data_IF_762503916104
#
_entry.id   IF_762503916104
#
_cell.length_a   1.000
_cell.length_b   1.000
_cell.length_c   1.000
_cell.angle_alpha   90.00
_cell.angle_beta   90.00
_cell.angle_gamma   90.00
#
_symmetry.space_group_name_H-M   'P 1'
#
loop_
_entity.id
_entity.type
_entity.pdbx_description
1 polymer ?
#
# COMPACT_ATOMS: atom_id res chain seq x y z
N UNK A 1 1.33 -26.64 -88.97
CA UNK A 1 1.39 -26.14 -90.31
C UNK A 1 -0.04 -26.23 -91.03
N UNK A 2 -0.40 -25.15 -91.97
CA UNK A 2 -0.03 -24.01 -91.70
C UNK A 2 -1.04 -23.28 -92.75
N UNK A 3 -0.75 -21.87 -93.05
CA UNK A 3 -1.35 -20.73 -93.81
C UNK A 3 -2.17 -19.44 -93.24
N UNK A 4 -1.41 -18.18 -92.85
CA UNK A 4 -0.90 -17.52 -94.00
C UNK A 4 -2.41 -16.47 -94.60
N UNK A 5 -1.74 -15.11 -94.13
CA UNK A 5 -1.94 -13.78 -94.89
C UNK A 5 -3.54 -13.20 -94.81
N UNK A 6 -3.93 -11.95 -95.09
CA UNK A 6 -3.03 -10.60 -95.23
C UNK A 6 -3.99 -9.39 -95.15
N UNK A 7 -3.65 -8.17 -94.71
CA UNK A 7 -3.63 -6.90 -95.09
C UNK A 7 -3.38 -6.05 -94.27
N UNK A 8 -3.31 -4.73 -95.33
CA UNK A 8 -2.40 -3.63 -94.14
C UNK A 8 -2.79 -2.56 -94.30
N UNK A 9 -2.01 -1.52 -93.57
CA UNK A 9 -2.40 -0.06 -93.93
C UNK A 9 -3.21 1.03 -93.20
N UNK A 10 -2.75 1.25 -92.06
CA UNK A 10 -2.37 3.27 -92.14
C UNK A 10 -1.42 3.54 -91.34
N UNK A 11 -0.42 4.31 -91.33
CA UNK A 11 0.60 5.16 -90.66
C UNK A 11 -0.52 6.09 -89.87
N UNK A 12 0.21 6.26 -88.36
CA UNK A 12 -0.03 7.76 -87.96
C UNK A 12 0.69 7.80 -86.65
N UNK A 13 1.55 8.48 -86.40
CA UNK A 13 3.10 9.35 -85.62
C UNK A 13 2.43 9.06 -84.54
N UNK A 14 3.98 8.60 -83.80
CA UNK A 14 4.15 8.80 -82.53
C UNK A 14 4.10 10.18 -81.51
N UNK A 15 3.82 9.86 -80.48
CA UNK A 15 3.74 11.41 -79.29
C UNK A 15 4.33 9.95 -78.45
N UNK A 16 5.92 9.84 -78.19
CA UNK A 16 6.40 9.10 -76.94
C UNK A 16 6.47 10.52 -75.70
N UNK A 17 5.20 9.82 -74.04
CA UNK A 17 5.81 10.37 -73.62
C UNK A 17 7.24 10.13 -72.38
N UNK A 18 7.51 11.22 -71.83
CA UNK A 18 8.86 11.15 -71.35
C UNK A 18 8.88 9.91 -69.84
N UNK A 19 9.32 8.88 -69.99
CA UNK A 19 9.50 7.98 -69.12
C UNK A 19 10.26 9.15 -67.97
N UNK A 20 10.07 9.79 -66.75
CA UNK A 20 11.15 10.47 -65.56
C UNK A 20 12.25 8.96 -65.52
N UNK A 21 13.79 9.46 -65.43
CA UNK A 21 15.09 9.21 -65.31
C UNK A 21 15.26 9.19 -63.69
N UNK A 22 15.22 8.46 -62.86
CA UNK A 22 15.61 8.84 -61.76
C UNK A 22 17.06 9.11 -61.88
N UNK A 23 17.90 9.63 -61.50
CA UNK A 23 18.87 9.93 -61.17
C UNK A 23 19.48 9.71 -60.06
N UNK A 24 20.80 9.12 -59.81
CA UNK A 24 21.62 8.56 -58.70
C UNK A 24 21.79 9.84 -57.60
N UNK A 25 21.44 10.00 -56.13
CA UNK A 25 22.13 10.93 -55.32
C UNK A 25 23.78 10.67 -55.37
N UNK A 26 24.37 11.60 -55.62
CA UNK A 26 25.64 11.90 -55.23
C UNK A 26 25.88 12.02 -54.24
N UNK A 27 27.02 10.95 -53.95
CA UNK A 27 27.47 10.74 -52.63
C UNK A 27 28.06 11.69 -51.81
N UNK A 28 28.37 12.08 -50.91
CA UNK A 28 28.96 13.55 -50.29
C UNK A 28 30.96 13.36 -49.96
N UNK A 29 31.49 13.94 -50.98
CA UNK A 29 32.89 14.24 -50.69
C UNK A 29 33.77 13.89 -49.58
N UNK A 30 34.66 13.07 -49.64
CA UNK A 30 35.42 12.35 -48.63
C UNK A 30 35.86 13.78 -47.31
N UNK A 31 35.88 14.54 -48.01
CA UNK A 31 36.64 16.16 -46.93
C UNK A 31 35.31 16.33 -45.71
N UNK A 32 33.86 16.31 -46.40
CA UNK A 32 32.57 16.60 -45.69
C UNK A 32 32.27 15.68 -44.86
N UNK A 33 32.34 14.27 -45.32
CA UNK A 33 31.92 12.81 -43.72
C UNK A 33 33.43 13.49 -42.85
N UNK A 34 35.05 13.66 -42.90
CA UNK A 34 35.64 14.22 -41.69
C UNK A 34 35.21 14.61 -41.36
N UNK A 35 34.54 16.15 -41.94
CA UNK A 35 34.39 17.22 -40.98
C UNK A 35 32.95 17.22 -39.99
N UNK A 36 32.25 16.70 -40.62
CA UNK A 36 30.70 15.99 -40.25
C UNK A 36 31.07 14.73 -38.83
N UNK A 37 31.94 13.69 -39.17
CA UNK A 37 32.52 13.09 -37.84
C UNK A 37 33.46 13.63 -36.94
N UNK A 38 34.29 14.68 -37.05
CA UNK A 38 34.22 15.54 -36.07
C UNK A 38 33.79 16.63 -35.33
N UNK A 39 32.93 17.17 -36.36
CA UNK A 39 32.02 18.12 -35.46
C UNK A 39 30.50 16.72 -34.50
N UNK A 40 30.60 15.93 -35.17
CA UNK A 40 29.61 14.94 -34.18
C UNK A 40 30.41 13.95 -32.99
N UNK A 41 31.42 14.02 -33.31
CA UNK A 41 32.59 13.52 -31.82
C UNK A 41 32.77 14.29 -31.26
N UNK A 42 33.29 15.94 -31.72
CA UNK A 42 32.97 17.17 -30.86
C UNK A 42 31.66 17.05 -29.76
N UNK A 43 30.46 17.51 -30.66
CA UNK A 43 29.40 17.18 -29.64
C UNK A 43 28.96 15.92 -28.68
N UNK A 44 29.47 14.78 -28.91
CA UNK A 44 29.17 13.83 -28.26
C UNK A 44 30.25 13.55 -26.93
N UNK A 45 31.41 14.55 -26.99
CA UNK A 45 32.44 14.37 -26.17
C UNK A 45 31.92 15.71 -25.32
N UNK A 46 31.15 16.34 -25.15
CA UNK A 46 31.05 17.69 -24.22
C UNK A 46 29.81 17.01 -22.80
N UNK A 47 28.79 16.44 -23.50
CA UNK A 47 28.06 15.78 -22.56
C UNK A 47 28.89 14.50 -21.44
N UNK A 48 29.80 13.85 -22.60
CA UNK A 48 30.32 12.91 -21.78
C UNK A 48 31.38 13.59 -20.63
N UNK A 49 32.06 14.76 -20.89
CA UNK A 49 32.61 15.32 -19.97
C UNK A 49 32.02 16.24 -18.74
N UNK A 50 30.59 16.97 -19.02
CA UNK A 50 29.48 17.17 -18.23
C UNK A 50 29.25 16.12 -17.03
N UNK A 51 29.04 14.79 -17.94
CA UNK A 51 28.92 13.68 -16.56
C UNK A 51 29.91 12.93 -16.00
N UNK A 52 30.94 13.14 -16.41
CA UNK A 52 32.29 12.74 -16.26
C UNK A 52 33.32 13.10 -14.80
N UNK A 53 33.03 14.61 -15.27
CA UNK A 53 33.68 15.68 -14.01
C UNK A 53 32.90 15.30 -12.80
N UNK A 54 31.42 15.51 -12.62
CA UNK A 54 31.10 15.40 -11.02
C UNK A 54 31.68 13.92 -10.49
N UNK A 55 31.59 12.86 -11.45
CA UNK A 55 32.32 11.87 -10.93
C UNK A 55 33.35 11.26 -10.16
N UNK A 56 34.20 12.60 -10.75
CA UNK A 56 35.77 12.66 -10.51
C UNK A 56 36.26 13.37 -9.49
N UNK A 57 35.48 14.72 -9.14
CA UNK A 57 35.56 15.77 -8.33
C UNK A 57 34.44 16.11 -7.53
N UNK A 58 33.56 15.25 -7.34
CA UNK A 58 32.11 15.98 -6.44
C UNK A 58 31.81 17.02 -5.76
N UNK A 59 33.33 17.54 -4.99
CA UNK A 59 33.64 18.39 -3.84
C UNK A 59 33.39 19.95 -4.72
N UNK A 60 33.83 20.20 -6.28
CA UNK A 60 33.59 21.31 -7.28
C UNK A 60 32.33 21.34 -7.53
N UNK A 61 31.44 20.85 -7.56
CA UNK A 61 29.74 20.58 -7.69
C UNK A 61 28.89 20.57 -6.60
N UNK A 62 29.33 20.26 -4.90
CA UNK A 62 28.77 19.83 -4.23
C UNK A 62 28.83 20.96 -2.95
N UNK A 63 27.97 22.04 -2.83
CA UNK A 63 27.99 23.35 -2.06
C UNK A 63 27.28 22.71 -1.09
N UNK A 64 28.13 22.71 0.06
CA UNK A 64 27.54 22.16 1.23
C UNK A 64 26.09 22.76 1.75
N UNK A 65 26.28 24.10 1.72
CA UNK A 65 25.51 25.44 1.88
C UNK A 65 24.05 24.71 1.21
N UNK A 66 23.89 24.01 -0.18
CA UNK A 66 23.03 23.71 -0.90
C UNK A 66 22.31 22.54 -0.46
N UNK A 67 23.15 21.74 -0.31
CA UNK A 67 22.62 20.50 0.24
C UNK A 67 22.07 20.60 1.44
N UNK A 68 22.39 21.04 2.54
CA UNK A 68 21.90 21.91 3.89
C UNK A 68 20.83 22.53 4.05
N UNK A 69 20.50 23.28 2.72
CA UNK A 69 19.31 24.23 2.46
C UNK A 69 18.18 23.26 1.97
N UNK A 70 18.73 22.43 0.71
CA UNK A 70 17.77 20.77 0.80
C UNK A 70 17.43 19.70 1.44
N UNK A 71 18.31 19.35 2.82
CA UNK A 71 18.02 18.36 3.67
C UNK A 71 16.86 19.33 4.81
N UNK A 72 17.33 20.46 4.58
CA UNK A 72 16.43 21.50 5.69
C UNK A 72 14.99 21.54 5.22
N UNK A 73 14.67 21.62 4.06
CA UNK A 73 13.32 21.71 3.43
C UNK A 73 13.16 20.57 3.39
N UNK A 74 13.39 19.23 3.28
CA UNK A 74 13.28 17.79 3.17
C UNK A 74 12.69 17.31 4.53
N UNK A 75 13.59 17.72 5.54
CA UNK A 75 13.24 17.23 6.80
C UNK A 75 12.67 18.13 8.14
N UNK A 76 12.55 19.36 7.53
CA UNK A 76 11.72 20.52 8.51
C UNK A 76 12.70 20.99 9.61
N UNK A 77 13.75 20.71 9.56
CA UNK A 77 14.98 21.00 10.98
C UNK A 77 14.91 23.11 10.76
N UNK A 78 15.02 23.88 11.53
CA UNK A 78 15.13 24.67 11.41
C UNK A 78 16.76 25.05 11.15
N UNK A 79 17.27 26.15 10.32
CA UNK A 79 18.52 26.33 10.36
C UNK A 79 19.17 27.17 11.55
N UNK A 80 20.00 26.40 12.27
CA UNK A 80 21.06 27.05 13.18
C UNK A 80 22.09 28.33 12.78
N UNK A 81 21.48 29.17 12.22
CA UNK A 81 22.45 30.03 12.03
C UNK A 81 21.70 31.81 11.78
N UNK A 82 21.22 31.76 13.31
CA UNK A 82 20.88 33.16 13.74
C UNK A 82 21.04 32.81 15.51
N UNK A 83 22.15 32.89 15.74
CA UNK A 83 22.99 34.01 17.02
C UNK A 83 24.20 33.75 17.42
N UNK A 84 25.02 34.76 16.94
CA UNK A 84 26.34 34.67 17.51
C UNK A 84 26.64 35.37 18.84
N UNK A 85 27.75 34.86 19.80
CA UNK A 85 28.85 35.73 20.29
C UNK A 85 30.19 34.18 20.57
N UNK A 86 30.90 34.58 19.90
CA UNK A 86 32.53 34.63 21.19
C UNK A 86 33.16 32.82 21.55
N UNK A 87 34.29 32.82 20.49
CA UNK A 87 35.33 32.56 21.68
C UNK A 87 35.83 30.63 21.72
N UNK A 88 36.28 30.25 21.13
CA UNK A 88 37.38 29.27 21.92
C UNK A 88 37.34 28.05 21.03
N UNK A 89 38.76 27.99 19.97
CA UNK A 89 39.62 26.96 19.46
C UNK A 89 40.23 25.70 20.71
N UNK A 90 39.83 24.78 20.57
CA UNK A 90 39.77 23.56 21.30
C UNK A 90 40.16 22.26 20.82
N UNK A 91 41.38 21.81 20.09
CA UNK A 91 41.36 20.03 19.82
C UNK A 91 41.04 19.22 20.70
N UNK A 92 40.28 18.35 20.83
CA UNK A 92 40.24 17.61 21.48
C UNK A 92 40.20 15.80 20.64
N UNK A 93 41.02 14.88 20.71
CA UNK A 93 41.04 13.60 20.44
C UNK A 93 40.08 12.70 20.93
N UNK A 94 39.65 11.53 20.27
CA UNK A 94 38.65 10.52 20.94
C UNK A 94 39.79 9.67 21.04
N UNK A 95 39.40 9.34 22.45
CA UNK A 95 39.77 8.15 23.08
C UNK A 95 38.48 7.55 23.73
N UNK A 96 37.90 6.53 23.20
CA UNK A 96 36.88 5.96 24.04
C UNK A 96 37.42 4.65 24.96
N UNK A 97 37.61 5.09 26.10
CA UNK A 97 37.17 3.88 27.44
C UNK A 97 36.20 3.58 28.07
N UNK A 98 35.84 3.01 28.18
CA UNK A 98 34.44 2.41 28.61
C UNK A 98 34.90 1.59 30.00
N UNK A 99 33.66 2.82 30.77
CA UNK A 99 33.30 1.94 31.93
C UNK A 99 31.71 2.83 32.65
N UNK A 100 31.19 1.91 33.00
CA UNK A 100 29.81 1.81 33.01
C UNK A 100 29.36 2.80 34.67
N UNK A 101 28.46 3.52 34.28
CA UNK A 101 28.52 4.76 35.61
C UNK A 101 26.72 3.99 35.58
N UNK A 102 26.19 3.33 37.12
CA UNK A 102 25.01 3.04 37.07
C UNK A 102 24.11 5.06 36.99
N UNK A 103 23.21 4.38 36.29
CA UNK A 103 22.17 5.59 36.17
C UNK A 103 20.90 5.18 36.76
N UNK A 104 20.48 5.19 38.23
CA UNK A 104 18.88 4.86 39.01
C UNK A 104 18.15 6.37 38.15
N UNK A 105 17.89 5.97 37.30
CA UNK A 105 16.47 6.27 36.54
C UNK A 105 15.46 5.99 36.54
N UNK A 106 14.96 6.48 37.38
CA UNK A 106 12.85 6.01 37.15
C UNK A 106 12.38 6.08 36.11
N UNK A 107 12.75 5.54 34.64
CA UNK A 107 11.93 5.07 33.47
C UNK A 107 10.66 4.82 33.67
N UNK A 108 9.84 5.88 33.36
CA UNK A 108 8.23 5.52 33.30
C UNK A 108 7.94 4.75 32.22
N UNK A 109 7.79 3.31 33.11
CA UNK A 109 7.45 2.42 32.17
C UNK A 109 6.10 2.60 31.86
N UNK A 110 5.92 2.68 30.18
CA UNK A 110 4.63 2.43 29.79
C UNK A 110 3.59 1.37 30.82
N UNK A 111 3.16 1.36 31.68
CA UNK A 111 1.85 0.43 32.32
C UNK A 111 1.61 -0.01 31.11
N UNK A 112 1.21 -1.44 30.92
CA UNK A 112 0.70 -2.44 30.15
C UNK A 112 -0.88 -1.73 30.08
N UNK A 113 -1.09 -1.39 28.92
CA UNK A 113 -2.64 -0.99 28.63
C UNK A 113 -3.86 -1.87 29.44
N UNK A 114 -4.27 -1.54 30.42
CA UNK A 114 -4.96 -2.16 30.82
C UNK A 114 -6.42 -2.53 29.85
N UNK A 115 -6.80 -3.97 29.19
CA UNK A 115 -7.56 -3.79 28.15
C UNK A 115 -6.90 -3.98 27.24
N UNK A 116 -7.43 -5.33 26.57
CA UNK A 116 -6.71 -5.59 24.82
C UNK A 116 -7.16 -4.52 23.61
N UNK A 117 -6.78 -4.48 22.68
CA UNK A 117 -6.74 -3.40 21.44
C UNK A 117 -8.33 -3.43 21.23
N UNK A 118 -8.66 -2.00 20.96
CA UNK A 118 -10.23 -1.41 20.67
C UNK A 118 -10.19 -1.54 19.15
N UNK A 119 -9.07 -1.91 18.33
CA UNK A 119 -9.84 -2.31 16.50
C UNK A 119 -8.61 -2.61 16.10
N UNK A 120 -9.23 -3.44 14.62
CA UNK A 120 -7.88 -3.25 13.71
C UNK A 120 -8.08 -2.83 12.40
N UNK A 121 -7.12 -2.65 12.21
CA UNK A 121 -6.68 -2.05 11.29
C UNK A 121 -6.06 -2.88 10.02
N UNK A 122 -6.59 -3.01 8.76
CA UNK A 122 -5.35 -3.63 7.84
C UNK A 122 -4.91 -2.59 6.49
N UNK A 123 -4.24 -3.22 6.14
CA UNK A 123 -3.42 -2.23 4.96
C UNK A 123 -3.05 -3.38 4.18
N UNK A 124 -3.44 -3.12 2.77
CA UNK A 124 -2.95 -4.79 1.66
C UNK A 124 -2.69 -3.90 0.79
N UNK A 125 -1.64 -4.56 0.50
CA UNK A 125 -0.38 -3.72 -0.88
C UNK A 125 -0.11 -4.51 -1.91
N UNK A 126 -0.88 -4.50 -2.94
CA UNK A 126 -0.39 -5.23 -4.34
C UNK A 126 0.36 -4.23 -5.06
N UNK A 127 1.67 -4.53 -5.11
CA UNK A 127 2.60 -3.39 -5.43
C UNK A 127 2.95 -3.77 -7.07
N UNK A 128 3.03 -4.70 -7.85
CA UNK A 128 3.04 -5.17 -8.72
C UNK A 128 2.27 -4.69 -9.84
N UNK A 129 2.85 -4.44 -10.84
CA UNK A 129 1.52 -4.01 -12.40
C UNK A 129 1.72 -4.72 -13.69
N UNK A 130 1.16 -4.63 -14.47
CA UNK A 130 0.76 -5.42 -16.04
C UNK A 130 0.05 -6.82 -15.77
N UNK A 131 -0.55 -7.65 -16.89
CA UNK A 131 -1.54 -8.35 -16.58
C UNK A 131 -0.66 -10.39 -15.91
N UNK A 132 0.72 -9.91 -16.30
CA UNK A 132 0.97 -11.25 -16.53
C UNK A 132 1.48 -11.18 -14.33
N UNK A 133 1.69 -10.57 -13.79
CA UNK A 133 1.18 -10.24 -12.61
C UNK A 133 -0.04 -9.95 -12.03
N UNK A 134 -1.64 -10.33 -12.57
CA UNK A 134 -2.09 -10.86 -12.06
C UNK A 134 -2.57 -11.33 -10.72
N UNK A 135 -1.61 -12.60 -9.89
CA UNK A 135 -1.86 -12.76 -9.01
C UNK A 135 -1.02 -12.32 -7.56
N UNK A 136 -0.63 -10.88 -7.75
CA UNK A 136 -0.21 -10.38 -6.96
C UNK A 136 -1.43 -9.60 -6.64
N UNK A 137 -2.36 -9.17 -7.40
CA UNK A 137 -4.02 -8.66 -7.29
C UNK A 137 -4.53 -9.14 -6.88
N UNK A 138 -5.21 -10.59 -6.76
CA UNK A 138 -5.86 -11.79 -6.52
C UNK A 138 -4.70 -11.96 -5.53
N UNK A 139 -3.59 -12.36 -4.62
CA UNK A 139 -3.65 -12.07 -3.42
C UNK A 139 -4.13 -11.52 -2.13
N UNK A 140 -4.18 -10.00 -2.94
CA UNK A 140 -4.14 -9.11 -2.04
C UNK A 140 -5.65 -8.90 -1.82
N UNK A 141 -6.54 -8.87 -3.12
CA UNK A 141 -8.05 -9.33 -3.02
C UNK A 141 -8.81 -10.42 -2.37
N UNK A 142 -7.90 -11.30 -2.12
CA UNK A 142 -7.84 -12.61 -1.16
C UNK A 142 -7.85 -12.52 0.55
N UNK A 143 -6.64 -11.75 0.68
CA UNK A 143 -6.53 -10.78 2.36
C UNK A 143 -7.29 -10.05 2.65
N UNK A 144 -8.06 -9.25 1.60
CA UNK A 144 -9.23 -8.43 1.52
C UNK A 144 -10.53 -8.86 1.84
N UNK A 145 -10.70 -9.76 1.02
CA UNK A 145 -11.85 -10.31 1.74
C UNK A 145 -12.12 -11.70 2.86
N UNK A 146 -10.93 -11.77 3.20
CA UNK A 146 -10.49 -12.66 4.30
C UNK A 146 -10.62 -11.63 5.63
N UNK A 147 -10.21 -10.37 5.57
CA UNK A 147 -9.82 -9.55 6.75
C UNK A 147 -11.86 -8.69 7.18
N UNK A 148 -12.40 -8.69 5.99
CA UNK A 148 -13.50 -8.57 5.79
C UNK A 148 -14.67 -9.47 5.83
N UNK A 149 -14.70 -10.97 5.94
CA UNK A 149 -15.28 -11.65 6.42
C UNK A 149 -15.04 -12.17 7.89
N UNK A 150 -14.07 -11.55 8.79
CA UNK A 150 -13.56 -11.87 9.68
C UNK A 150 -13.50 -10.29 10.31
N UNK A 151 -14.54 -9.40 9.85
CA UNK A 151 -15.42 -8.09 10.65
C UNK A 151 -14.37 -6.98 10.34
N UNK A 152 -13.33 -6.84 9.72
CA UNK A 152 -13.09 -5.89 9.76
C UNK A 152 -13.69 -5.16 8.75
N UNK A 153 -14.26 -3.59 9.31
CA UNK A 153 -15.10 -2.38 7.98
C UNK A 153 -14.16 -1.91 7.48
N UNK A 154 -14.81 -2.13 6.08
CA UNK A 154 -13.73 -1.19 4.95
C UNK A 154 -13.31 -0.07 5.49
N UNK A 155 -14.12 0.99 6.51
CA UNK A 155 -13.35 2.21 7.19
C UNK A 155 -11.67 2.01 7.66
N UNK A 156 -11.74 0.74 8.07
CA UNK A 156 -10.37 0.24 8.95
C UNK A 156 -9.75 -0.73 7.45
N UNK A 157 -9.83 -0.59 6.80
CA UNK A 157 -9.05 -1.19 5.80
C UNK A 157 -8.61 -0.32 4.53
N UNK A 158 -7.12 -0.15 4.26
CA UNK A 158 -6.40 0.71 2.78
C UNK A 158 -6.01 -0.62 2.32
N UNK A 159 -6.79 -0.21 1.29
CA UNK A 159 -6.48 -1.20 -0.36
C UNK A 159 -5.95 -0.56 -0.97
N UNK A 160 -4.03 -0.84 -1.19
CA UNK A 160 -3.67 -0.44 -2.48
C UNK A 160 -3.26 -1.30 -3.73
N UNK A 161 -4.01 -1.22 -5.13
CA UNK A 161 -3.57 -1.95 -6.27
C UNK A 161 -3.27 -1.44 -7.43
N UNK A 162 -1.83 -1.64 -7.68
CA UNK A 162 -1.31 -1.06 -8.36
C UNK A 162 -1.55 -1.08 -10.37
N UNK A 163 -2.33 -2.34 -10.05
CA UNK A 163 -2.97 -2.57 -11.48
C UNK A 163 -4.44 -2.88 -11.32
N UNK A 164 -5.34 -3.09 -12.48
CA UNK A 164 -6.54 -3.75 -12.24
C UNK A 164 -7.09 -4.39 -13.27
N UNK A 165 -6.35 -5.76 -13.20
CA UNK A 165 -6.72 -7.32 -13.55
C UNK A 165 -8.08 -6.95 -14.03
N UNK A 166 -9.32 -6.44 -13.21
CA UNK A 166 -10.64 -6.62 -13.60
C UNK A 166 -11.41 -6.33 -14.41
N UNK A 167 -10.58 -4.58 -15.21
CA UNK A 167 -10.75 -3.86 -16.33
C UNK A 167 -10.06 -4.15 -17.23
N UNK A 168 -8.95 -4.78 -16.91
CA UNK A 168 -7.86 -5.26 -18.30
C UNK A 168 -8.46 -5.87 -19.49
N UNK A 169 -8.28 -5.59 -20.55
CA UNK A 169 -8.34 -5.53 -21.95
C UNK A 169 -7.71 -7.16 -22.02
N UNK A 170 -7.25 -8.15 -21.47
CA UNK A 170 -6.82 -9.29 -21.69
C UNK A 170 -7.73 -10.13 -20.89
N UNK A 171 -8.66 -9.51 -19.79
CA UNK A 171 -9.16 -10.79 -19.12
C UNK A 171 -10.63 -11.26 -19.89
N UNK A 172 -10.72 -12.28 -19.98
CA UNK A 172 -12.01 -13.08 -20.96
C UNK A 172 -13.25 -12.66 -19.85
N UNK A 173 -13.18 -12.15 -18.84
CA UNK A 173 -14.21 -11.99 -17.85
C UNK A 173 -14.07 -10.41 -17.33
N UNK A 174 -14.69 -9.69 -17.59
CA UNK A 174 -14.35 -8.34 -17.63
C UNK A 174 -14.91 -7.84 -15.79
N UNK A 175 -14.77 -7.14 -15.00
CA UNK A 175 -14.86 -6.43 -13.96
C UNK A 175 -14.83 -7.97 -12.98
N UNK A 176 -14.26 -9.11 -12.94
CA UNK A 176 -13.83 -10.08 -12.39
C UNK A 176 -12.04 -10.51 -11.87
N UNK A 177 -12.06 -11.17 -10.56
CA UNK A 177 -10.75 -11.75 -10.39
C UNK A 177 -11.16 -13.02 -9.81
N UNK A 178 -10.29 -14.20 -10.03
CA UNK A 178 -10.24 -15.25 -9.62
C UNK A 178 -9.04 -15.56 -9.51
N UNK A 179 -9.04 -16.41 -8.00
CA UNK A 179 -7.61 -17.30 -7.28
C UNK A 179 -7.42 -18.27 -7.90
N UNK A 180 -8.48 -19.10 -8.62
CA UNK A 180 -8.66 -20.63 -9.19
C UNK A 180 -9.40 -20.74 -10.23
N UNK A 181 -8.85 -21.76 -11.23
CA UNK A 181 -9.36 -22.15 -12.40
C UNK A 181 -10.72 -22.44 -12.89
N UNK A 182 -11.06 -22.54 -11.19
CA UNK A 182 -12.65 -23.62 -10.98
C UNK A 182 -13.54 -21.98 -11.12
N UNK A 183 -12.99 -21.08 -10.88
CA UNK A 183 -13.67 -19.70 -10.75
C UNK A 183 -15.15 -19.64 -9.59
N UNK A 184 -14.63 -20.47 -8.71
CA UNK A 184 -15.92 -20.29 -7.65
C UNK A 184 -16.45 -18.88 -7.04
N UNK A 185 -14.99 -18.83 -6.59
CA UNK A 185 -15.32 -17.19 -5.83
C UNK A 185 -14.73 -15.98 -6.48
N UNK A 186 -15.60 -14.89 -7.30
CA UNK A 186 -14.95 -13.36 -7.37
C UNK A 186 -14.43 -12.98 -6.58
N UNK A 187 -13.25 -12.58 -6.52
CA UNK A 187 -12.50 -11.86 -5.50
C UNK A 187 -12.68 -10.51 -5.31
N UNK A 188 -13.19 -9.92 -6.60
CA UNK A 188 -13.22 -8.19 -6.66
C UNK A 188 -14.24 -8.20 -6.60
N UNK A 189 -15.92 -8.68 -6.97
CA UNK A 189 -17.13 -8.34 -6.71
C UNK A 189 -17.70 -6.97 -6.76
N UNK A 190 -19.10 -6.88 -6.19
CA UNK A 190 -19.66 -5.53 -6.15
C UNK A 190 -18.91 -4.60 -5.11
N UNK A 191 -18.17 -5.48 -4.12
CA UNK A 191 -17.86 -4.71 -2.51
C UNK A 191 -16.83 -4.46 -2.05
N UNK A 192 -15.92 -4.13 -3.06
CA UNK A 192 -14.28 -4.01 -3.33
C UNK A 192 -13.84 -2.38 -2.75
N UNK A 193 -13.76 -1.92 -1.69
CA UNK A 193 -13.05 -0.47 -1.87
C UNK A 193 -11.29 -0.29 -2.18
N UNK A 194 -11.50 -0.20 -3.49
CA UNK A 194 -9.63 0.95 -3.50
C UNK A 194 -9.57 1.73 -3.25
N UNK A 195 -8.34 2.29 -2.58
CA UNK A 195 -8.18 3.55 -1.73
C UNK A 195 -7.02 3.84 -2.94
N UNK A 196 -6.38 3.15 -3.11
CA UNK A 196 -5.10 3.67 -3.79
C UNK A 196 -5.31 2.95 -5.09
N UNK A 197 -5.41 3.62 -6.09
CA UNK A 197 -5.26 2.78 -7.88
C UNK A 197 -4.40 2.95 -8.45
N UNK A 198 -3.56 1.92 -9.22
CA UNK A 198 -2.61 2.56 -10.10
C UNK A 198 -1.17 3.27 -9.99
N UNK A 199 -1.46 4.20 -10.01
CA UNK A 199 -0.12 4.90 -10.32
C UNK A 199 -0.06 5.59 -8.57
N UNK A 200 -1.51 5.97 -7.75
CA UNK A 200 -1.07 6.31 -6.65
C UNK A 200 -0.59 5.28 -5.44
N UNK A 201 -0.56 4.05 -6.02
CA UNK A 201 0.26 3.06 -5.13
C UNK A 201 1.98 3.18 -5.52
N UNK A 202 2.03 4.22 -4.72
CA UNK A 202 3.82 4.46 -4.67
C UNK A 202 4.53 4.46 -3.56
N UNK A 203 5.80 4.23 -3.45
CA UNK A 203 6.65 4.12 -1.97
C UNK A 203 6.40 4.94 -0.86
N UNK A 204 6.23 6.67 -1.73
CA UNK A 204 6.00 7.92 -0.97
C UNK A 204 4.49 7.89 -0.69
N UNK A 205 3.21 7.38 -0.81
CA UNK A 205 2.30 7.08 -0.88
C UNK A 205 2.35 6.20 0.75
N UNK A 206 2.71 4.89 0.57
CA UNK A 206 2.16 3.95 1.17
C UNK A 206 3.00 4.67 2.69
N UNK A 207 4.78 4.99 2.86
CA UNK A 207 4.85 6.07 3.64
C UNK A 207 3.94 6.64 4.51
N UNK A 208 3.68 7.53 3.83
CA UNK A 208 2.79 8.76 4.11
C UNK A 208 1.72 8.15 5.07
N UNK A 209 0.85 7.12 4.75
CA UNK A 209 -0.32 6.24 5.13
C UNK A 209 0.18 5.95 6.42
N UNK A 210 1.53 4.53 6.54
CA UNK A 210 1.70 4.30 7.87
C UNK A 210 1.90 5.42 8.39
N UNK A 211 2.86 6.48 8.82
CA UNK A 211 3.49 7.20 9.72
C UNK A 211 2.45 8.50 9.76
N UNK A 212 1.31 8.46 8.48
CA UNK A 212 0.21 9.36 8.76
C UNK A 212 0.52 10.92 8.92
N UNK A 213 1.44 11.03 7.45
CA UNK A 213 2.01 12.44 6.99
C UNK A 213 1.39 12.30 5.86
N UNK A 214 -0.12 12.13 5.53
CA UNK A 214 -0.83 12.24 4.55
C UNK A 214 -1.31 14.07 4.74
N UNK A 215 -1.36 14.54 3.29
CA UNK A 215 -2.25 15.88 3.48
C UNK A 215 -3.58 16.33 4.16
N UNK A 216 -3.99 16.96 4.77
CA UNK A 216 -5.37 17.47 5.79
C UNK A 216 -6.69 17.65 4.42
N UNK A 217 -6.04 17.59 3.48
CA UNK A 217 -7.34 17.02 2.85
C UNK A 217 -7.57 15.69 1.93
N UNK A 218 -7.06 14.55 2.05
CA UNK A 218 -6.43 13.65 1.91
C UNK A 218 -8.13 12.83 2.31
N UNK A 219 -8.95 12.37 1.95
CA UNK A 219 -10.65 11.88 2.03
C UNK A 219 -9.99 10.88 3.56
N UNK A 220 -11.06 10.59 4.54
CA UNK A 220 -10.83 9.88 5.28
C UNK A 220 -10.23 8.53 5.10
N UNK A 221 -11.06 7.77 4.13
CA UNK A 221 -10.99 6.31 3.51
C UNK A 221 -9.49 5.99 3.34
N UNK A 222 -9.03 7.50 3.04
CA UNK A 222 -7.62 7.26 2.52
C UNK A 222 -6.38 7.17 3.56
N UNK A 223 -6.69 7.01 4.82
CA UNK A 223 -6.12 7.52 6.27
C UNK A 223 -6.13 6.11 6.73
N UNK A 224 -4.86 5.65 7.30
CA UNK A 224 -4.81 4.83 8.46
C UNK A 224 -4.55 5.74 9.87
N UNK A 225 -6.37 5.38 10.27
CA UNK A 225 -6.12 6.56 11.62
C UNK A 225 -6.11 5.71 12.58
N UNK A 226 -5.31 4.65 13.14
CA UNK A 226 -4.72 3.73 14.00
C UNK A 226 -4.36 4.57 15.21
N UNK A 227 -4.12 3.99 16.06
CA UNK A 227 -3.60 4.68 17.50
C UNK A 227 -3.01 3.47 18.67
N UNK A 228 -2.85 4.06 19.58
CA UNK A 228 -1.89 3.16 20.83
C UNK A 228 -2.91 2.13 21.37
N UNK A 229 -4.01 1.60 20.77
CA UNK A 229 -5.10 0.73 21.05
C UNK A 229 -4.98 -0.18 20.09
N UNK A 230 -4.67 -0.01 18.99
CA UNK A 230 -5.28 -0.62 17.32
C UNK A 230 -4.33 -1.25 16.87
N UNK A 231 -4.71 -2.39 16.50
CA UNK A 231 -3.78 -3.85 16.10
C UNK A 231 -3.29 -3.36 14.66
N UNK A 232 -2.46 -3.36 13.94
CA UNK A 232 -1.96 -3.34 12.10
C UNK A 232 -1.92 -4.94 11.78
N UNK A 233 -2.76 -5.21 10.70
CA UNK A 233 -1.98 -5.89 9.73
C UNK A 233 -1.77 -5.40 8.60
N UNK A 234 -0.09 -5.11 8.15
CA UNK A 234 0.32 -4.74 7.16
C UNK A 234 0.76 -6.08 5.92
N UNK A 235 0.06 -5.99 5.20
CA UNK A 235 0.31 -7.14 4.50
C UNK A 235 0.85 -6.71 2.47
N UNK A 236 1.86 -7.08 2.37
CA UNK A 236 2.46 -6.46 1.42
C UNK A 236 2.73 -7.69 0.01
N UNK A 237 2.94 -7.97 -1.20
CA UNK A 237 3.14 -8.81 -2.01
C UNK A 237 3.51 -8.02 -3.49
N UNK A 238 4.30 -8.92 -4.01
CA UNK A 238 4.66 -8.74 -5.41
C UNK A 238 6.31 -9.38 -5.63
N UNK A 239 7.17 -8.71 -6.93
CA UNK A 239 8.21 -8.68 -6.92
C UNK A 239 9.17 -7.97 -6.55
N UNK A 240 10.33 -8.50 -5.28
CA UNK A 240 11.36 -8.30 -4.47
C UNK A 240 12.56 -9.16 -4.68
N UNK A 241 13.79 -9.08 -3.58
CA UNK A 241 14.84 -9.53 -3.64
C UNK A 241 15.43 -9.29 -2.06
N UNK A 242 16.68 -9.48 -1.97
CA UNK A 242 17.16 -9.03 -0.91
C UNK A 242 17.27 -7.74 -0.67
N UNK A 243 16.16 -7.61 0.49
CA UNK A 243 16.00 -6.25 1.35
C UNK A 243 15.50 -5.19 1.11
N UNK A 244 14.54 -5.62 -0.28
CA UNK A 244 13.77 -4.76 -1.14
C UNK A 244 12.81 -5.65 -1.83
N UNK A 245 11.32 -4.41 -2.02
CA UNK A 245 10.30 -4.61 -3.22
C UNK A 245 9.79 -3.92 -3.73
N UNK A 246 9.50 -4.21 -5.29
CA UNK A 246 9.03 -3.43 -6.07
C UNK A 246 7.82 -2.67 -6.37
N UNK A 247 8.19 -1.67 -6.49
CA UNK A 247 6.84 -0.77 -7.01
C UNK A 247 6.84 -0.13 -8.37
N UNK A 248 5.14 -0.97 -8.71
CA UNK A 248 4.76 -0.47 -10.35
C UNK A 248 6.16 -0.86 -11.07
N UNK A 249 6.86 -1.71 -11.15
CA UNK A 249 8.13 -2.14 -11.75
C UNK A 249 9.30 -0.80 -12.11
N UNK A 250 9.26 0.18 -11.65
CA UNK A 250 9.67 1.48 -11.35
C UNK A 250 10.63 1.94 -10.45
N UNK A 251 9.71 2.03 -9.04
CA UNK A 251 10.66 2.27 -7.69
C UNK A 251 10.63 0.56 -6.92
N UNK A 252 11.35 1.03 -6.08
CA UNK A 252 11.96 -0.06 -4.61
C UNK A 252 11.52 0.75 -3.68
N UNK A 253 10.82 0.01 -2.75
CA UNK A 253 10.83 0.13 -1.05
C UNK A 253 12.21 -0.96 -0.25
N UNK A 254 12.32 -0.23 0.49
CA UNK A 254 14.03 -1.35 0.87
C UNK A 254 13.04 -1.50 2.47
N UNK A 255 13.99 -3.09 3.02
CA UNK A 255 13.94 -2.96 4.51
C UNK A 255 13.88 -1.77 5.14
N UNK A 256 14.88 -1.65 5.20
CA UNK A 256 15.46 0.04 5.89
C UNK A 256 13.94 1.06 5.68
N UNK A 257 13.52 1.35 4.62
CA UNK A 257 12.43 1.92 4.34
C UNK A 257 10.96 1.78 5.11
N UNK A 258 10.98 0.57 5.61
CA UNK A 258 9.71 -0.14 6.27
C UNK A 258 9.98 -0.11 7.62
N UNK A 259 10.94 -0.72 8.02
CA UNK A 259 11.62 -0.30 9.46
C UNK A 259 11.14 0.96 9.93
N UNK A 260 11.91 2.13 9.45
CA UNK A 260 11.70 3.47 9.63
C UNK A 260 10.32 3.52 9.82
N UNK A 261 9.46 3.45 8.99
CA UNK A 261 8.01 3.70 8.91
C UNK A 261 7.47 3.53 9.73
N UNK A 262 7.68 1.88 10.36
CA UNK A 262 7.24 1.05 11.59
C UNK A 262 7.57 1.37 12.74
N UNK A 263 8.99 2.26 12.65
CA UNK A 263 9.65 2.91 14.36
C UNK A 263 8.66 4.40 14.42
N UNK A 264 8.61 5.10 13.24
CA UNK A 264 7.99 6.34 13.42
C UNK A 264 6.31 6.10 13.54
N UNK A 265 5.73 4.94 13.50
CA UNK A 265 4.51 4.69 13.79
C UNK A 265 4.38 4.67 15.38
N UNK A 266 5.88 3.69 15.83
CA UNK A 266 5.85 3.29 17.46
C UNK A 266 5.85 4.88 17.70
N UNK A 267 6.50 5.54 17.66
CA UNK A 267 7.20 6.73 18.32
C UNK A 267 5.57 7.79 18.44
N UNK A 268 4.68 7.80 17.46
CA UNK A 268 3.55 8.18 17.42
C UNK A 268 2.58 7.74 17.66
N UNK A 269 2.71 6.72 18.45
CA UNK A 269 1.47 5.41 19.31
C UNK A 269 0.78 5.16 18.29
N UNK A 270 0.74 4.86 17.09
CA UNK A 270 -0.09 4.85 16.14
C UNK A 270 -0.02 3.24 15.50
N UNK A 271 0.45 2.15 16.63
CA UNK A 271 -0.10 0.74 16.78
C UNK A 271 -0.06 0.54 18.23
N UNK A 272 -1.13 -0.36 18.42
CA UNK A 272 -0.56 -1.58 19.75
C UNK A 272 0.04 -2.41 19.48
N UNK A 273 -0.21 -3.43 18.93
CA UNK A 273 0.42 -4.44 18.29
C UNK A 273 0.62 -4.59 16.14
N UNK A 274 1.38 -4.57 15.84
CA UNK A 274 2.17 -4.47 13.87
C UNK A 274 2.22 -6.53 13.88
N UNK A 275 1.56 -6.86 13.20
CA UNK A 275 1.82 -8.16 12.11
C UNK A 275 1.81 -7.30 10.85
N UNK A 276 3.33 -7.72 10.24
CA UNK A 276 3.06 -7.94 9.02
C UNK A 276 3.85 -8.80 8.36
N UNK A 277 3.35 -9.26 7.08
CA UNK A 277 3.11 -10.28 6.46
C UNK A 277 3.36 -9.54 4.84
N UNK A 278 4.57 -10.52 4.35
CA UNK A 278 4.79 -10.01 3.00
C UNK A 278 5.24 -11.37 1.86
N UNK A 279 4.36 -11.35 0.98
CA UNK A 279 5.11 -12.95 -0.49
C UNK A 279 5.37 -11.76 -1.65
N UNK A 280 6.70 -12.26 -1.89
CA UNK A 280 7.95 -12.03 -2.26
C UNK A 280 8.98 -13.04 -2.41
N UNK A 281 9.81 -12.76 -3.86
CA UNK A 281 10.85 -13.46 -3.32
C UNK A 281 12.00 -12.88 -2.13
N UNK A 282 12.72 -13.74 -1.37
CA UNK A 282 13.46 -13.04 -0.56
C UNK A 282 12.80 -12.55 0.74
N UNK A 283 11.80 -12.76 0.73
CA UNK A 283 10.46 -12.37 1.56
C UNK A 283 11.52 -11.68 2.82
N UNK A 284 11.75 -12.97 3.95
CA UNK A 284 12.14 -12.80 4.97
C UNK A 284 13.17 -12.16 5.25
N UNK A 285 13.76 -11.34 4.19
CA UNK A 285 14.77 -10.33 4.36
C UNK A 285 13.99 -8.78 4.56
N UNK A 286 12.47 -8.61 4.32
CA UNK A 286 11.80 -7.26 4.25
C UNK A 286 11.93 -6.90 5.67
N UNK A 287 11.47 -7.89 6.74
CA UNK A 287 11.36 -7.63 8.16
C UNK A 287 12.68 -7.82 9.15
N UNK A 288 14.02 -7.96 8.41
CA UNK A 288 15.05 -8.29 9.26
C UNK A 288 15.92 -7.11 9.73
N UNK A 289 15.35 -5.41 9.20
CA UNK A 289 15.95 -4.19 9.72
C UNK A 289 15.00 -4.10 10.01
N UNK A 290 13.85 -4.56 11.05
CA UNK A 290 12.46 -3.81 11.86
C UNK A 290 13.13 -3.51 13.62
N UNK A 291 13.30 -2.61 14.27
CA UNK A 291 13.62 -2.64 15.52
C UNK A 291 12.26 -2.49 16.58
N UNK A 292 11.51 -1.96 15.89
CA UNK A 292 10.43 -1.70 16.99
C UNK A 292 9.70 -2.60 17.67
N UNK A 293 9.35 -2.49 18.83
CA UNK A 293 8.59 -3.62 19.67
C UNK A 293 7.60 -3.87 19.17
N UNK A 294 6.66 -4.54 19.75
CA UNK A 294 5.11 -5.15 19.46
C UNK A 294 5.20 -5.85 17.90
N UNK A 295 6.10 -5.88 17.27
CA UNK A 295 5.93 -6.32 15.66
C UNK A 295 6.04 -7.66 15.73
N UNK A 296 5.21 -8.68 14.69
CA UNK A 296 5.18 -10.19 14.69
C UNK A 296 5.68 -9.96 13.17
N UNK A 297 6.16 -10.89 12.52
CA UNK A 297 6.40 -11.06 11.29
C UNK A 297 6.66 -11.82 10.58
N UNK A 298 6.21 -12.11 9.07
CA UNK A 298 6.53 -13.35 8.76
C UNK A 298 6.69 -13.02 6.88
N UNK A 299 7.06 -14.10 5.92
CA UNK A 299 7.40 -13.87 4.71
C UNK A 299 7.66 -15.22 4.32
N UNK A 300 7.48 -14.92 2.69
CA UNK A 300 7.04 -16.51 2.21
C UNK A 300 8.16 -17.13 1.69
N UNK A 301 9.60 -16.56 1.17
CA UNK A 301 10.36 -17.31 1.27
C UNK A 301 11.98 -16.64 1.84
N UNK A 302 12.58 -18.01 2.02
CA UNK A 302 14.24 -17.15 2.74
C UNK A 302 15.12 -16.43 1.78
N UNK A 303 16.20 -15.73 2.38
CA UNK A 303 17.38 -15.13 1.71
C UNK A 303 17.88 -15.79 0.68
N UNK A 304 17.99 -15.87 -0.80
CA UNK A 304 18.94 -16.74 -2.02
C UNK A 304 17.24 -17.60 -2.38
N UNK A 305 16.20 -17.25 -1.94
CA UNK A 305 15.40 -18.34 -2.58
C UNK A 305 13.84 -16.91 -3.40
N UNK A 306 13.87 -17.94 -4.35
CA UNK A 306 12.47 -17.09 -4.81
C UNK A 306 11.09 -17.64 -4.29
N UNK A 307 9.83 -16.43 -4.45
CA UNK A 307 8.91 -17.37 -4.29
C UNK A 307 8.05 -17.48 -5.32
N UNK A 308 6.89 -18.52 -5.49
CA UNK A 308 6.44 -19.20 -6.51
C UNK A 308 4.94 -18.89 -6.69
N UNK A 309 4.74 -19.04 -7.92
CA UNK A 309 3.01 -18.61 -8.24
C UNK A 309 2.69 -20.23 -8.00
N UNK A 310 1.18 -20.31 -8.45
CA UNK A 310 -0.10 -21.64 -8.23
C UNK A 310 -1.13 -21.01 -8.92
N UNK A 311 -1.47 -22.16 -9.32
CA UNK A 311 -2.46 -22.23 -10.35
C UNK A 311 -2.74 -21.39 -11.50
N UNK A 312 -2.46 -22.02 -13.17
CA UNK A 312 -2.34 -21.06 -14.10
C UNK A 312 -3.88 -21.57 -14.84
N UNK A 313 -4.41 -20.36 -15.36
CA UNK A 313 -5.30 -20.62 -15.98
C UNK A 313 -5.46 -20.61 -17.58
N UNK A 314 -5.76 -21.07 -18.57
CA UNK A 314 -5.67 -21.22 -19.79
C UNK A 314 -6.43 -20.08 -20.42
N UNK A 315 -7.39 -19.83 -20.10
CA UNK A 315 -8.57 -18.90 -20.96
C UNK A 315 -7.69 -17.39 -20.43
N UNK A 316 -6.95 -17.02 -19.19
CA UNK A 316 -6.33 -15.79 -18.73
C UNK A 316 -4.63 -15.62 -19.12
N UNK A 317 -3.94 -16.83 -19.24
CA UNK A 317 -2.58 -16.88 -19.98
C UNK A 317 -1.80 -16.83 -19.20
N UNK A 318 -2.39 -16.96 -17.54
CA UNK A 318 -1.61 -16.38 -16.25
C UNK A 318 -1.68 -17.13 -14.82
N UNK A 319 -0.54 -17.34 -14.04
CA UNK A 319 -0.85 -17.69 -12.99
C UNK A 319 -1.59 -16.68 -12.23
N UNK A 320 -2.81 -17.26 -11.40
CA UNK A 320 -3.27 -16.61 -10.64
C UNK A 320 -3.73 -16.31 -9.21
N UNK A 321 -2.68 -17.17 -8.71
CA UNK A 321 -2.40 -16.71 -6.77
C UNK A 321 -1.17 -17.37 -6.76
N UNK A 322 -0.12 -16.69 -5.78
CA UNK A 322 1.02 -17.12 -5.36
C UNK A 322 0.87 -18.88 -4.38
N UNK A 323 1.63 -19.30 -4.04
CA UNK A 323 2.07 -20.43 -3.38
C UNK A 323 1.33 -20.14 -1.71
N UNK A 324 2.74 -19.27 -1.60
CA UNK A 324 2.76 -18.60 -0.01
C UNK A 324 1.26 -17.97 0.77
N UNK A 325 0.58 -17.21 0.08
CA UNK A 325 -0.28 -16.34 -0.10
C UNK A 325 -1.70 -17.52 -0.44
N UNK A 326 -2.07 -18.27 -1.24
CA UNK A 326 -2.67 -19.76 -1.51
C UNK A 326 -2.77 -20.49 -0.04
N UNK A 327 -1.76 -20.94 0.44
CA UNK A 327 -1.92 -21.34 1.30
C UNK A 327 -2.28 -21.52 2.90
N UNK A 328 -2.06 -19.88 3.19
CA UNK A 328 -2.56 -18.73 4.21
C UNK A 328 -3.94 -18.14 4.07
N UNK A 329 -4.51 -18.30 2.71
CA UNK A 329 -6.05 -18.48 2.67
C UNK A 329 -6.80 -19.51 2.94
N UNK A 330 -6.37 -20.91 2.40
CA UNK A 330 -6.48 -21.75 2.79
C UNK A 330 -6.80 -22.43 3.92
N UNK A 331 -5.81 -21.85 4.63
CA UNK A 331 -6.00 -21.99 6.32
C UNK A 331 -7.02 -21.58 7.17
N UNK A 332 -6.81 -20.19 6.03
CA UNK A 332 -8.20 -19.14 6.94
C UNK A 332 -9.97 -19.29 6.44
N UNK A 333 -9.77 -20.15 5.77
CA UNK A 333 -11.14 -20.56 4.69
C UNK A 333 -12.38 -20.75 5.77
N UNK A 334 -12.27 -21.82 6.96
CA UNK A 334 -12.82 -22.11 7.58
C UNK A 334 -12.92 -21.14 8.90
N UNK A 335 -12.31 -20.63 9.18
CA UNK A 335 -12.38 -19.44 10.01
C UNK A 335 -13.16 -18.42 10.25
N UNK A 336 -13.84 -18.02 11.39
CA UNK A 336 -15.11 -17.13 11.87
C UNK A 336 -14.44 -16.02 12.58
N UNK A 337 -15.35 -14.84 12.79
CA UNK A 337 -14.90 -13.78 13.87
C UNK A 337 -15.19 -14.40 15.63
N UNK A 338 -15.33 -15.64 15.58
CA UNK A 338 -15.27 -16.21 17.11
C UNK A 338 -14.08 -17.56 17.01
N UNK A 339 -13.35 -17.09 16.26
CA UNK A 339 -12.28 -18.58 16.26
C UNK A 339 -11.44 -18.13 17.37
N UNK A 340 -10.84 -19.10 17.87
CA UNK A 340 -10.29 -19.49 18.78
C UNK A 340 -8.38 -20.00 17.70
N UNK A 341 -8.38 -20.38 16.73
CA UNK A 341 -7.02 -20.69 16.33
C UNK A 341 -6.31 -19.42 16.68
N UNK A 342 -5.03 -19.84 16.60
CA UNK A 342 -3.82 -19.01 17.14
C UNK A 342 -3.00 -18.97 15.91
N UNK A 343 -1.83 -17.84 16.43
CA UNK A 343 -0.83 -17.32 15.35
C UNK A 343 -0.24 -18.68 15.45
N UNK A 344 0.17 -19.39 16.70
CA UNK A 344 0.83 -20.42 16.70
C UNK A 344 0.28 -21.60 15.33
N UNK A 345 -1.10 -21.20 15.73
CA UNK A 345 -1.31 -22.96 15.01
C UNK A 345 -1.19 -22.32 13.02
N UNK A 346 -1.43 -21.09 13.12
CA UNK A 346 -1.14 -20.10 11.94
C UNK A 346 0.52 -20.46 10.76
N UNK A 347 1.43 -20.79 12.07
CA UNK A 347 2.81 -20.92 11.93
C UNK A 347 3.22 -22.03 11.72
N UNK A 348 2.55 -23.01 12.78
CA UNK A 348 2.60 -24.02 12.38
C UNK A 348 2.17 -25.16 11.45
N UNK A 349 0.96 -24.84 10.42
CA UNK A 349 0.67 -25.21 9.42
C UNK A 349 1.40 -24.53 8.22
N UNK A 350 2.54 -24.08 7.91
CA UNK A 350 3.12 -23.71 6.98
C UNK A 350 4.06 -25.19 6.88
N UNK A 351 4.05 -25.23 5.11
CA UNK A 351 4.48 -26.58 4.37
C UNK A 351 5.14 -26.04 3.67
N UNK A 352 6.43 -26.05 3.52
CA UNK A 352 7.62 -25.87 2.61
C UNK A 352 7.17 -26.46 1.38
N UNK A 353 6.92 -27.79 1.50
CA UNK A 353 6.46 -28.95 0.23
C UNK A 353 5.16 -28.44 -0.38
N UNK A 354 3.93 -27.49 0.13
CA UNK A 354 2.99 -26.83 -0.67
C UNK A 354 4.04 -25.57 -1.27
N UNK A 355 4.13 -24.74 -0.38
CA UNK A 355 4.41 -23.62 -0.48
C UNK A 355 5.83 -23.14 -1.78
N UNK A 356 6.83 -24.37 -1.64
CA UNK A 356 7.67 -24.32 -2.65
C UNK A 356 8.80 -23.41 -1.81
N UNK A 357 8.49 -22.86 -0.82
CA UNK A 357 10.28 -21.92 -0.58
C UNK A 357 9.73 -22.43 0.66
N UNK A 358 10.95 -21.78 1.54
CA UNK A 358 10.79 -21.69 3.22
C UNK A 358 10.18 -20.10 3.97
N UNK A 359 8.84 -20.46 4.32
CA UNK A 359 8.75 -19.43 5.07
C UNK A 359 9.16 -18.93 6.08
N UNK A 360 9.26 -17.77 6.64
CA UNK A 360 10.04 -17.68 7.80
C UNK A 360 9.00 -16.70 8.61
N UNK A 361 9.05 -16.83 10.02
CA UNK A 361 8.35 -15.89 10.88
C UNK A 361 9.61 -15.56 11.79
N UNK A 362 9.44 -14.01 12.55
CA UNK A 362 9.99 -13.34 13.58
C UNK A 362 9.55 -12.88 14.57
N UNK A 363 9.94 -13.50 16.10
CA UNK A 363 9.23 -13.11 17.09
C UNK A 363 9.85 -12.69 17.96
N UNK A 364 11.74 -12.43 17.95
CA UNK A 364 11.91 -11.56 19.05
C UNK A 364 11.56 -9.96 19.32
N UNK A 365 10.55 -9.95 18.21
CA UNK A 365 10.43 -8.04 19.04
C UNK A 365 9.04 -8.60 19.58
N UNK A 366 8.25 -9.28 19.56
CA UNK A 366 7.15 -9.96 19.86
C UNK A 366 6.73 -10.06 21.53
N UNK A 367 6.43 -9.92 22.26
CA UNK A 367 6.72 -9.90 23.34
C UNK A 367 5.30 -11.18 24.32
N UNK A 368 3.99 -11.11 23.39
CA UNK A 368 2.93 -12.25 23.80
C UNK A 368 3.20 -13.49 23.30
N UNK A 369 3.06 -15.01 24.27
CA UNK A 369 3.11 -16.25 23.40
C UNK A 369 2.02 -16.18 22.54
N UNK A 370 2.53 -17.02 21.04
CA UNK A 370 2.22 -17.02 20.06
C UNK A 370 0.65 -18.06 20.18
N UNK A 371 0.94 -19.12 21.16
CA UNK A 371 -0.29 -19.75 21.48
C UNK A 371 -1.57 -18.85 22.33
N UNK A 372 -0.94 -17.56 22.63
CA UNK A 372 -2.25 -17.06 23.07
C UNK A 372 -2.88 -15.86 22.38
N UNK A 373 -2.01 -15.63 21.28
CA UNK A 373 -2.15 -14.77 19.93
C UNK A 373 -3.21 -15.45 19.21
N UNK A 374 -4.47 -14.74 18.92
CA UNK A 374 -5.71 -15.04 17.89
C UNK A 374 -5.25 -14.52 16.73
N UNK A 375 -5.24 -15.51 15.66
CA UNK A 375 -5.58 -14.71 14.21
C UNK A 375 -6.53 -13.91 14.28
N UNK A 376 -7.94 -13.55 15.15
CA UNK A 376 -8.78 -12.68 14.77
C UNK A 376 -7.82 -11.68 16.00
N UNK A 377 -6.45 -11.24 16.25
CA UNK A 377 -6.17 -10.44 16.89
C UNK A 377 -5.54 -9.56 16.08
N UNK A 378 -5.48 -10.02 14.63
CA UNK A 378 -4.57 -8.82 13.91
C UNK A 378 -6.09 -9.09 11.87
N UNK A 379 -6.71 -10.43 12.14
CA UNK A 379 -7.83 -10.64 10.83
C UNK A 379 -8.99 -10.11 10.88
N UNK A 380 -8.94 -10.16 12.69
CA UNK A 380 -10.86 -10.24 12.78
C UNK A 380 -11.36 -8.79 13.16
N UNK A 381 -12.62 -8.81 12.92
CA UNK A 381 -13.09 -6.95 13.70
C UNK A 381 -13.78 -7.00 15.28
N UNK A 382 -13.10 -6.07 15.76
CA UNK A 382 -13.34 -5.50 17.03
C UNK A 382 -14.99 -5.23 16.61
N UNK A 383 -15.39 -5.76 17.60
CA UNK A 383 -16.96 -5.45 18.40
C UNK A 383 -17.11 -5.09 19.72
N UNK A 384 -16.74 -3.54 20.09
CA UNK A 384 -16.48 -3.14 21.74
C UNK A 384 -18.68 -2.77 22.08
N UNK A 385 -19.01 -4.19 22.44
CA UNK A 385 -20.41 -3.92 23.42
C UNK A 385 -19.97 -3.29 24.16
N UNK A 386 -20.58 -2.13 24.52
CA UNK A 386 -20.77 -0.73 25.45
C UNK A 386 -22.06 -1.72 25.89
N UNK A 387 -21.86 -2.45 27.40
CA UNK A 387 -23.48 -2.23 27.76
C UNK A 387 -23.78 -1.55 28.68
N UNK A 388 -24.69 -0.49 28.16
CA UNK A 388 -25.19 0.40 28.97
C UNK A 388 -26.18 0.32 30.08
N UNK A 389 -25.45 -0.12 31.52
CA UNK A 389 -26.26 -0.21 32.43
C UNK A 389 -27.63 0.04 32.47
N UNK A 390 -28.74 -0.55 32.70
CA UNK A 390 -29.61 0.71 32.86
C UNK A 390 -29.84 1.16 33.89
N UNK A 391 -30.23 2.39 33.41
CA UNK A 391 -30.36 3.97 34.51
C UNK A 391 -30.43 3.49 35.38
N UNK A 392 -30.19 3.61 36.71
CA UNK A 392 -30.38 3.05 37.90
C UNK A 392 -32.14 4.35 37.79
N UNK A 393 -33.25 3.22 38.70
CA UNK A 393 -34.13 4.15 38.54
C UNK A 393 -33.93 5.05 40.22
N UNK A 394 -33.71 6.20 39.55
CA UNK A 394 -33.74 7.70 40.58
C UNK A 394 -34.98 7.81 41.05
N UNK A 395 -35.38 7.05 42.14
CA UNK A 395 -36.95 7.12 42.84
C UNK A 395 -36.23 8.93 42.93
N UNK A 396 -37.65 9.79 42.58
CA UNK A 396 -37.00 11.12 42.62
C UNK A 396 -37.55 11.24 44.23
N UNK A 397 -36.76 11.97 44.73
CA UNK A 397 -36.84 12.59 46.15
C UNK A 397 -37.92 13.66 46.68
N UNK A 398 -38.43 13.54 48.04
CA UNK A 398 -39.61 14.16 48.02
C UNK A 398 -39.51 15.52 47.87
N UNK A 399 -38.43 15.93 48.01
CA UNK A 399 -37.98 17.56 47.34
C UNK A 399 -38.55 17.39 46.00
N UNK A 400 -37.85 16.84 45.16
CA UNK A 400 -38.03 17.01 43.41
C UNK A 400 -39.06 16.61 43.40
N UNK A 401 -40.10 15.82 44.07
CA UNK A 401 -41.77 16.26 43.82
C UNK A 401 -42.42 17.05 44.64
N UNK A 402 -42.09 17.36 45.57
CA UNK A 402 -42.39 18.86 46.10
C UNK A 402 -42.67 20.03 45.00
N UNK A 403 -41.06 20.23 44.57
CA UNK A 403 -40.69 21.12 43.45
C UNK A 403 -41.50 21.01 42.05
N UNK A 404 -42.01 19.53 41.88
CA UNK A 404 -42.91 19.17 40.73
C UNK A 404 -43.96 19.84 41.06
N UNK A 405 -44.88 20.07 41.95
CA UNK A 405 -45.75 20.09 42.73
C UNK A 405 -46.62 21.41 42.60
N UNK A 406 -45.37 22.16 42.99
CA UNK A 406 -45.45 23.90 43.20
C UNK A 406 -45.09 24.49 41.88
N UNK A 407 -44.14 23.60 41.12
CA UNK A 407 -44.89 24.34 39.75
C UNK A 407 -45.95 24.39 38.94
N UNK A 408 -46.60 23.05 38.93
CA UNK A 408 -48.33 22.94 38.55
C UNK A 408 -49.17 23.83 38.95
N UNK A 409 -49.07 24.52 40.25
CA UNK A 409 -50.06 25.76 40.84
C UNK A 409 -49.77 26.73 40.60
N UNK A 410 -48.42 27.33 39.72
CA UNK A 410 -48.58 28.50 38.91
C UNK A 410 -49.23 28.78 37.60
N UNK A 411 -50.07 29.19 37.10
CA UNK A 411 -50.66 29.67 35.98
C UNK A 411 -49.80 29.84 35.15
N UNK A 412 -50.40 29.07 33.61
CA UNK A 412 -50.25 29.77 32.44
C UNK A 412 -50.24 31.29 32.37
N UNK A 413 -49.05 31.86 31.70
CA UNK A 413 -49.50 32.73 31.08
C UNK A 413 -48.89 32.46 29.32
N UNK A 414 -50.63 32.86 28.70
CA UNK A 414 -49.61 32.55 27.16
C UNK A 414 -49.33 33.82 26.66
N UNK A 415 -47.73 32.94 26.14
CA UNK A 415 -47.23 34.30 25.09
C UNK A 415 -47.22 33.40 23.80
N UNK A 416 -47.58 33.73 22.62
CA UNK A 416 -47.58 33.72 21.41
C UNK A 416 -46.11 33.60 20.65
N UNK A 417 -45.77 32.57 20.82
CA UNK A 417 -44.39 32.48 19.15
C UNK A 417 -43.84 30.75 19.22
N UNK A 418 -44.04 30.59 18.01
CA UNK A 418 -43.54 29.85 17.52
C UNK A 418 -42.83 28.34 18.03
N UNK A 419 -43.78 27.37 17.57
CA UNK A 419 -43.50 25.88 17.00
C UNK A 419 -42.44 25.44 16.57
N UNK A 420 -41.06 24.86 16.90
CA UNK A 420 -40.53 23.83 16.26
C UNK A 420 -41.27 22.32 16.60
N UNK A 421 -42.10 21.57 15.29
CA UNK A 421 -42.40 20.68 15.38
C UNK A 421 -41.21 19.36 15.48
N UNK A 422 -41.64 18.58 16.46
CA UNK A 422 -41.12 17.69 16.60
C UNK A 422 -42.22 16.64 16.18
N UNK A 423 -41.58 15.10 15.21
CA UNK A 423 -42.05 14.01 14.96
C UNK A 423 -43.39 13.51 14.87
N UNK A 424 -43.39 13.14 13.25
CA UNK A 424 -45.10 12.06 13.35
C UNK A 424 -44.38 10.99 12.41
N UNK A 425 -44.62 9.57 12.90
CA UNK A 425 -44.71 8.12 13.11
C UNK A 425 -45.63 8.36 11.94
N UNK A 426 -45.96 8.13 10.43
CA UNK A 426 -47.09 7.04 10.56
C UNK A 426 -46.75 6.01 9.89
N UNK A 427 -47.25 4.24 10.32
CA UNK A 427 -47.80 3.39 9.44
C UNK A 427 -48.62 3.80 8.78
N UNK A 428 -48.61 2.80 6.94
CA UNK A 428 -49.53 1.72 6.60
C UNK A 428 -49.44 2.71 5.25
N UNK A 429 -49.68 1.35 4.22
CA UNK A 429 -50.17 0.48 2.90
C UNK A 429 -50.21 1.42 1.46
N UNK A 430 -49.84 0.37 0.70
CA UNK A 430 -49.83 1.21 -0.75
C UNK A 430 -48.55 0.71 -1.79
N UNK A 431 -49.27 -0.45 -2.16
CA UNK A 431 -48.95 -1.20 -3.90
C UNK A 431 -47.94 0.02 -4.80
N UNK A 432 -47.17 -1.04 -5.20
CA UNK A 432 -46.65 -1.12 -6.88
C UNK A 432 -45.36 0.49 -6.69
N UNK A 433 -44.24 0.19 -7.59
CA UNK A 433 -43.95 -0.92 -9.01
C UNK A 433 -43.12 0.36 -9.61
N UNK A 434 -41.99 -0.46 -9.77
CA UNK A 434 -41.01 -0.17 -10.56
C UNK A 434 -39.85 1.51 -11.24
N UNK A 435 -38.64 1.04 -11.61
CA UNK A 435 -38.10 2.13 -12.09
C UNK A 435 -36.23 2.25 -11.28
N UNK A 436 -35.80 1.20 -11.62
CA UNK A 436 -34.52 1.87 -12.02
C UNK A 436 -33.68 3.12 -13.05
N UNK A 437 -32.80 3.91 -12.42
CA UNK A 437 -32.72 5.23 -12.85
C UNK A 437 -31.24 5.63 -12.85
N UNK A 438 -30.22 6.02 -13.31
CA UNK A 438 -29.14 5.96 -13.65
C UNK A 438 -29.03 7.68 -13.81
N UNK A 439 -28.15 8.15 -13.09
CA UNK A 439 -26.82 9.26 -13.39
C UNK A 439 -25.93 9.26 -13.39
#
# INVERSE_FOLDING_TARGET
>A
MPQQQSQASSEGAAKTRPRSRRQPLEAPKSTTRKLVKAVLLGVLMVPLIAIGIPLIAPDLFIDEGSVLAQLSTFFGVPNPLSDGSSTGAGAFTSSYSSSPLHHNGTGSSSAPLTGGHTNNWAVLVCTSKFWFNYRHMANTLGMYRTVKRLGIPDSNIILMLADDAACNPRNKFPGKVWANSNRQLDLYGENVEVDYRGYEVSVENLIRVLTGRTPPSTPRSKRLESDARSNVFLYMTGHGGDEFLKFQDHEEISAFDIADAIEQMWEKKRYHELFFMVDTCQANTMYSRIYSPNVLATGSSKKGQNSYSHHSDGDLGVAMIDRFTNHVLEFMEDKNKTSETTMQDLFDNYNPDVIHSDPGVRTDLFHRPLDHVKVTDFFGGVAQVELTRPAARLVPTHEELLDAVERSEQGYEVVPGRVFLSAARCQGAGQSGAGCGAV
#
